data_IF_721204579239
#
_entry.id   IF_721204579239
#
_cell.length_a   1.000
_cell.length_b   1.000
_cell.length_c   1.000
_cell.angle_alpha   90.00
_cell.angle_beta   90.00
_cell.angle_gamma   90.00
#
_symmetry.space_group_name_H-M   'P 1'
#
loop_
_entity.id
_entity.type
_entity.pdbx_description
1 polymer ?
#
# COMPACT_ATOMS: atom_id res chain seq x y z
N UNK A 1 14.06 54.68 -28.01
CA UNK A 1 15.39 54.33 -27.15
C UNK A 1 14.86 53.37 -26.11
N UNK A 2 15.10 51.73 -26.12
CA UNK A 2 14.97 51.59 -24.83
C UNK A 2 13.95 51.00 -24.25
N UNK A 3 13.07 50.06 -24.27
CA UNK A 3 12.61 49.06 -24.11
C UNK A 3 12.63 49.08 -22.34
N UNK A 4 11.09 49.48 -21.34
CA UNK A 4 10.70 49.25 -20.30
C UNK A 4 10.71 47.52 -20.26
N UNK A 5 10.56 46.81 -21.30
CA UNK A 5 9.75 45.32 -21.28
C UNK A 5 10.56 44.84 -20.21
N UNK A 6 9.90 44.26 -18.77
CA UNK A 6 9.95 42.56 -18.62
C UNK A 6 10.88 42.63 -17.93
N UNK A 7 11.41 42.92 -16.71
CA UNK A 7 12.29 42.90 -15.48
C UNK A 7 12.23 42.63 -14.12
N UNK A 8 11.08 42.32 -13.78
CA UNK A 8 10.44 42.10 -12.29
C UNK A 8 9.35 41.24 -12.72
N UNK A 9 9.58 39.76 -12.90
CA UNK A 9 8.87 39.06 -12.96
C UNK A 9 9.43 37.33 -12.87
N UNK A 10 10.26 36.94 -11.94
CA UNK A 10 11.14 36.14 -12.22
C UNK A 10 11.89 35.25 -11.29
N UNK A 11 11.83 35.78 -9.77
CA UNK A 11 12.43 34.78 -8.78
C UNK A 11 11.24 34.81 -7.67
N UNK A 12 10.58 33.99 -7.93
CA UNK A 12 9.59 33.09 -6.64
C UNK A 12 9.10 31.82 -7.18
N UNK A 13 9.85 31.09 -7.62
CA UNK A 13 10.22 29.73 -7.89
C UNK A 13 11.31 29.16 -7.37
N UNK A 14 11.94 28.69 -6.55
CA UNK A 14 13.21 27.96 -6.34
C UNK A 14 13.49 27.54 -4.65
N UNK A 15 12.34 27.53 -3.78
CA UNK A 15 12.57 26.80 -2.80
C UNK A 15 11.94 25.54 -2.31
N UNK A 16 11.92 24.63 -2.91
CA UNK A 16 10.99 23.20 -2.86
C UNK A 16 12.19 22.23 -2.96
N UNK A 17 13.61 22.71 -3.41
CA UNK A 17 14.38 21.60 -3.74
C UNK A 17 15.59 21.39 -2.68
N UNK A 18 15.12 20.65 -1.98
CA UNK A 18 15.66 20.59 -0.52
C UNK A 18 14.69 19.83 0.44
N UNK A 19 13.51 18.83 0.14
CA UNK A 19 12.78 17.90 0.84
C UNK A 19 13.96 16.80 0.78
N UNK A 20 14.93 16.43 2.16
CA UNK A 20 15.37 15.14 2.30
C UNK A 20 14.32 14.09 1.61
N UNK A 21 14.97 13.46 0.76
CA UNK A 21 14.03 11.95 0.40
C UNK A 21 15.12 11.23 1.94
N UNK A 22 15.07 11.44 2.78
CA UNK A 22 15.85 10.70 3.71
C UNK A 22 14.57 10.41 4.98
N UNK A 23 13.25 9.81 4.55
CA UNK A 23 12.62 9.49 5.09
C UNK A 23 11.49 8.33 4.21
N UNK A 24 11.89 7.36 3.08
CA UNK A 24 11.63 5.89 3.14
C UNK A 24 12.19 5.08 4.66
N UNK A 25 11.05 5.03 5.77
CA UNK A 25 11.65 4.24 7.13
C UNK A 25 12.06 3.16 6.43
N UNK A 26 13.71 2.51 6.84
CA UNK A 26 14.58 1.69 6.72
C UNK A 26 13.63 0.52 6.96
N UNK A 27 13.13 0.49 7.77
CA UNK A 27 11.71 -0.87 8.57
C UNK A 27 11.06 -1.41 7.30
N UNK A 28 10.97 -0.34 5.70
CA UNK A 28 9.91 -1.49 4.87
C UNK A 28 10.61 -2.11 3.96
N UNK A 29 12.22 -2.70 4.53
CA UNK A 29 12.86 -3.40 3.64
C UNK A 29 13.24 -4.93 4.55
N UNK A 30 12.44 -5.24 5.66
CA UNK A 30 11.54 -6.22 6.07
C UNK A 30 11.06 -7.32 4.94
N UNK A 31 11.75 -8.56 4.19
CA UNK A 31 11.26 -9.05 3.20
C UNK A 31 9.14 -8.86 3.27
N UNK A 32 8.86 -8.63 2.09
CA UNK A 32 7.53 -7.78 2.39
C UNK A 32 6.63 -8.92 2.77
N UNK A 33 5.97 -8.93 3.64
CA UNK A 33 4.87 -9.82 3.98
C UNK A 33 3.97 -10.60 2.66
N UNK A 34 4.08 -11.06 2.08
CA UNK A 34 3.17 -11.40 0.19
C UNK A 34 2.24 -12.50 0.57
N UNK A 35 1.01 -11.94 0.03
CA UNK A 35 0.02 -13.15 0.27
C UNK A 35 -0.74 -13.53 -1.38
N UNK A 36 -0.34 -14.60 -1.48
CA UNK A 36 -0.68 -14.63 -3.17
C UNK A 36 -2.90 -14.80 -2.98
N UNK A 37 -2.41 -13.85 -3.91
CA UNK A 37 -4.42 -13.73 -4.43
C UNK A 37 -4.56 -13.98 -5.96
N UNK A 38 -3.78 -14.17 -6.58
CA UNK A 38 -4.07 -14.36 -8.18
C UNK A 38 -5.04 -15.83 -8.15
N UNK A 39 -5.15 -16.59 -7.47
CA UNK A 39 -5.72 -17.82 -7.22
C UNK A 39 -6.87 -17.96 -6.52
N UNK A 40 -7.38 -16.96 -6.33
CA UNK A 40 -8.90 -16.89 -5.46
C UNK A 40 -9.55 -15.49 -5.50
N UNK A 41 -10.72 -15.84 -5.55
CA UNK A 41 -11.90 -15.14 -6.27
C UNK A 41 -12.07 -13.94 -4.61
N UNK A 42 -11.36 -12.91 -4.24
CA UNK A 42 -11.74 -11.93 -3.24
C UNK A 42 -13.31 -11.82 -3.27
N UNK A 43 -14.03 -12.08 -4.23
CA UNK A 43 -16.03 -11.46 -4.05
C UNK A 43 -15.83 -12.77 -3.31
N UNK A 44 -15.94 -13.43 -3.36
CA UNK A 44 -16.85 -14.43 -2.65
C UNK A 44 -16.37 -14.98 -1.01
N UNK A 45 -17.31 -15.28 -0.10
CA UNK A 45 -17.14 -15.51 1.07
C UNK A 45 -16.10 -16.43 1.79
N UNK A 46 -15.80 -17.42 0.67
CA UNK A 46 -14.53 -18.75 1.10
C UNK A 46 -13.13 -18.07 -0.09
N UNK A 47 -13.16 -17.38 -0.78
CA UNK A 47 -12.01 -16.68 -1.02
C UNK A 47 -11.30 -15.84 -0.21
N UNK A 48 -12.18 -14.75 0.26
CA UNK A 48 -12.23 -13.81 1.43
C UNK A 48 -11.58 -15.33 3.06
N UNK A 49 -12.31 -16.09 3.23
CA UNK A 49 -11.89 -16.78 4.18
C UNK A 49 -10.30 -17.50 3.91
N UNK A 50 -9.80 -18.03 2.81
CA UNK A 50 -8.82 -18.47 2.30
C UNK A 50 -7.72 -17.38 2.29
N UNK A 51 -8.04 -16.02 1.66
CA UNK A 51 -7.16 -15.03 2.01
C UNK A 51 -6.98 -14.68 3.75
N UNK A 52 -7.87 -14.84 3.99
CA UNK A 52 -7.35 -14.68 6.14
C UNK A 52 -6.48 -15.54 5.84
N UNK A 53 -6.81 -16.85 6.11
CA UNK A 53 -5.80 -18.11 6.92
C UNK A 53 -4.22 -17.83 5.96
N UNK A 54 -4.28 -16.87 5.05
CA UNK A 54 -2.90 -16.62 4.40
C UNK A 54 -2.32 -15.44 4.93
N UNK A 55 -3.30 -14.79 4.87
CA UNK A 55 -2.36 -13.42 5.74
C UNK A 55 -2.34 -13.41 6.93
N UNK A 56 -2.96 -14.79 8.31
CA UNK A 56 -2.49 -14.96 9.22
C UNK A 56 -1.05 -15.84 9.04
N UNK A 57 -1.08 -16.55 8.19
CA UNK A 57 0.36 -17.61 7.94
C UNK A 57 1.53 -16.31 7.56
N UNK A 58 1.44 -15.64 6.87
CA UNK A 58 2.16 -14.28 6.50
C UNK A 58 2.53 -13.40 7.81
N UNK A 59 1.73 -12.58 8.33
CA UNK A 59 1.41 -12.35 9.31
C UNK A 59 2.34 -12.57 10.74
N UNK A 60 2.35 -14.56 10.69
CA UNK A 60 3.15 -15.29 11.87
C UNK A 60 4.79 -15.47 11.31
N UNK A 61 4.86 -15.40 9.98
CA UNK A 61 6.06 -15.85 9.18
C UNK A 61 6.61 -14.34 9.61
N UNK A 62 6.03 -13.12 9.22
CA UNK A 62 6.89 -11.80 9.08
C UNK A 62 7.33 -11.26 10.34
N UNK A 63 6.40 -11.85 11.75
CA UNK A 63 6.33 -11.54 12.53
C UNK A 63 7.61 -12.62 13.74
N UNK A 64 8.17 -13.27 13.25
CA UNK A 64 8.78 -15.00 13.68
C UNK A 64 10.15 -14.09 14.72
N UNK A 65 10.46 -13.63 14.38
CA UNK A 65 11.84 -12.84 15.04
C UNK A 65 11.69 -11.77 16.36
N UNK A 66 9.97 -11.28 16.28
CA UNK A 66 9.78 -10.82 17.58
C UNK A 66 10.11 -11.63 18.98
N UNK A 67 10.68 -11.35 20.41
CA UNK A 67 11.08 -11.66 21.07
C UNK A 67 10.13 -11.74 22.35
N UNK A 68 9.51 -10.63 22.18
CA UNK A 68 8.68 -10.48 23.09
C UNK A 68 6.83 -11.33 22.77
N UNK A 69 6.05 -11.69 23.70
CA UNK A 69 5.08 -11.76 22.79
C UNK A 69 3.77 -10.81 23.22
N UNK A 70 3.72 -9.76 23.65
CA UNK A 70 3.35 -8.16 23.19
C UNK A 70 3.61 -7.74 21.94
N UNK A 71 5.34 -8.16 21.44
CA UNK A 71 5.69 -6.93 20.66
C UNK A 71 5.07 -8.09 19.01
N UNK A 72 4.98 -9.46 19.11
CA UNK A 72 4.65 -10.41 17.89
C UNK A 72 3.29 -10.22 18.40
N UNK A 73 2.58 -10.24 18.98
CA UNK A 73 0.78 -9.60 18.94
C UNK A 73 0.64 -8.12 18.48
N UNK A 74 1.41 -7.11 18.76
CA UNK A 74 1.43 -6.15 17.75
C UNK A 74 1.60 -5.87 16.66
N UNK A 75 2.54 -6.75 16.09
CA UNK A 75 3.27 -7.04 14.94
C UNK A 75 2.32 -7.40 13.91
N UNK A 76 1.63 -8.98 14.41
CA UNK A 76 0.95 -9.31 13.70
C UNK A 76 -0.25 -8.84 13.57
N UNK A 77 -1.09 -7.71 14.65
CA UNK A 77 -2.38 -6.93 14.33
C UNK A 77 -2.08 -6.42 13.11
N UNK A 78 -0.60 -5.32 13.37
CA UNK A 78 -0.26 -4.18 12.39
C UNK A 78 -0.91 -4.65 10.98
N UNK A 79 0.49 -6.19 10.75
CA UNK A 79 0.26 -6.84 9.16
C UNK A 79 -0.72 -7.25 8.85
N UNK A 80 -1.91 -7.69 9.59
CA UNK A 80 -3.54 -8.13 9.25
C UNK A 80 -4.05 -7.05 8.58
N UNK A 81 -3.85 -5.52 9.56
CA UNK A 81 -4.59 -4.43 9.16
C UNK A 81 -4.04 -3.89 7.69
N UNK A 82 -2.67 -3.89 7.76
CA UNK A 82 -2.80 -3.79 6.36
C UNK A 82 -2.59 -4.18 4.62
N UNK A 83 -2.50 -5.46 5.56
CA UNK A 83 -2.97 -6.66 4.75
C UNK A 83 -4.53 -6.57 4.06
N UNK A 84 -5.72 -6.59 5.36
CA UNK A 84 -6.20 -5.97 5.02
C UNK A 84 -7.42 -4.71 4.18
N UNK A 85 -6.44 -3.65 4.33
CA UNK A 85 -6.61 -2.26 3.78
C UNK A 85 -6.43 -2.29 2.01
N UNK A 86 -5.25 -3.43 2.25
CA UNK A 86 -4.82 -3.57 0.59
C UNK A 86 -5.99 -4.71 -0.15
N UNK A 87 -6.11 -5.45 0.69
CA UNK A 87 -7.34 -6.46 -0.14
C UNK A 87 -8.69 -5.64 -0.37
N UNK A 88 -9.02 -4.78 0.46
CA UNK A 88 -10.11 -3.90 0.28
C UNK A 88 -10.11 -2.92 -0.79
N UNK A 89 -9.06 -1.88 -1.28
CA UNK A 89 -8.77 -2.03 -2.68
C UNK A 89 -8.67 -2.30 -3.47
N UNK A 90 -8.42 -4.09 -3.69
CA UNK A 90 -8.36 -5.11 -4.81
C UNK A 90 -9.46 -4.89 -4.97
N UNK A 91 -10.11 -5.57 -3.57
CA UNK A 91 -11.98 -5.99 -4.33
C UNK A 91 -12.61 -4.66 -4.79
N UNK A 92 -12.36 -3.84 -4.35
CA UNK A 92 -13.06 -2.19 -4.93
C UNK A 92 -12.60 -2.38 -6.75
N UNK A 93 -11.58 -2.54 -6.90
CA UNK A 93 -11.21 -2.24 -8.42
C UNK A 93 -11.60 -3.64 -8.49
N UNK A 94 -11.53 -4.95 -8.33
CA UNK A 94 -12.14 -5.84 -8.95
C UNK A 94 -13.98 -6.17 -9.38
N UNK A 95 -14.86 -5.04 -8.77
CA UNK A 95 -15.90 -4.16 -8.84
C UNK A 95 -16.23 -3.52 -9.82
N UNK A 96 -15.09 -2.45 -10.16
CA UNK A 96 -14.91 -1.33 -11.32
C UNK A 96 -14.51 -2.15 -12.63
N UNK A 97 -14.10 -3.35 -12.73
CA UNK A 97 -13.58 -4.15 -13.42
C UNK A 97 -14.65 -4.48 -13.85
N UNK A 98 -15.44 -5.39 -13.52
CA UNK A 98 -16.47 -6.38 -13.46
C UNK A 98 -17.73 -5.22 -14.12
N UNK A 99 -18.29 -4.36 -13.58
CA UNK A 99 -19.15 -3.17 -14.42
C UNK A 99 -18.55 -2.42 -15.66
N UNK A 100 -17.61 -2.35 -15.43
CA UNK A 100 -17.31 -1.63 -16.87
C UNK A 100 -17.08 -3.02 -18.00
N UNK A 101 -16.94 -4.34 -17.83
CA UNK A 101 -17.78 -5.66 -18.75
C UNK A 101 -19.09 -5.33 -19.00
N UNK A 102 -19.63 -5.55 -18.18
CA UNK A 102 -20.97 -5.88 -17.86
C UNK A 102 -21.59 -4.68 -19.29
N UNK A 103 -20.97 -3.20 -18.86
CA UNK A 103 -21.69 -1.99 -19.68
C UNK A 103 -21.15 -2.19 -21.28
N UNK A 104 -19.82 -3.21 -21.54
CA UNK A 104 -19.21 -3.53 -22.88
C UNK A 104 -19.81 -4.38 -23.18
N UNK A 105 -21.14 -5.00 -23.05
CA UNK A 105 -21.96 -6.00 -23.61
C UNK A 105 -23.37 -5.46 -23.93
#
# INVERSE_FOLDING_TARGET
MKNLTAQVSGLAMLALAALPIAALPASALAAPASVKIADINLLTPEGMSTFSKRADYAARDFCRDERSLSAAAHCRVAIKTELNEKVAGIRAAKLEQASTTFAAR
#
